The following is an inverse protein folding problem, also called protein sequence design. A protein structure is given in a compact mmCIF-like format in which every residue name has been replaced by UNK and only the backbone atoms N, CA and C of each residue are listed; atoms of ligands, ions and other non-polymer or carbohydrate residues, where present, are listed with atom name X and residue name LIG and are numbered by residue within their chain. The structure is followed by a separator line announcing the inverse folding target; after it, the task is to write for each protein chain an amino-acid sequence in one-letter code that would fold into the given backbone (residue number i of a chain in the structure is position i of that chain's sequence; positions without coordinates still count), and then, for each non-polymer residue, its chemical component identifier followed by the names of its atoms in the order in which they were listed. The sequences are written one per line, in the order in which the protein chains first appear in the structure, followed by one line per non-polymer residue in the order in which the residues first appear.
data_IF_883352218754
#
_entry.id   IF_883352218754
#
_cell.length_a   1.000
_cell.length_b   1.000
_cell.length_c   1.000
_cell.angle_alpha   90.00
_cell.angle_beta   90.00
_cell.angle_gamma   90.00
#
_symmetry.space_group_name_H-M   'P 1'
#
loop_
_entity.id
_entity.type
_entity.pdbx_description
1 polymer ?
#
# COMPACT_ATOMS: atom_id res chain seq x y z
N UNK A 1 -14.79 -1.85 -14.21
CA UNK A 1 -13.40 -1.82 -13.11
C UNK A 1 -12.96 -3.68 -13.29
N UNK A 2 -12.01 -4.08 -14.28
CA UNK A 2 -11.84 -5.17 -14.02
C UNK A 2 -11.43 -5.94 -12.95
N UNK A 3 -11.26 -7.59 -13.02
CA UNK A 3 -10.26 -7.93 -11.72
C UNK A 3 -9.01 -7.56 -11.69
N UNK A 4 -8.09 -7.63 -12.95
CA UNK A 4 -6.87 -6.58 -12.77
C UNK A 4 -6.96 -5.17 -12.12
N UNK A 5 -7.94 -4.37 -11.83
CA UNK A 5 -7.60 -3.04 -11.75
C UNK A 5 -8.33 -3.43 -9.88
N UNK A 6 -9.44 -4.30 -9.77
CA UNK A 6 -9.41 -4.58 -8.37
C UNK A 6 -8.14 -4.66 -7.57
N UNK A 7 -7.40 -6.09 -8.08
CA UNK A 7 -6.36 -6.71 -7.60
C UNK A 7 -4.83 -5.44 -7.39
N UNK A 8 -4.78 -4.79 -8.11
CA UNK A 8 -4.38 -3.63 -8.36
C UNK A 8 -4.08 -2.44 -7.29
N UNK A 9 -5.53 -2.12 -6.79
CA UNK A 9 -5.81 -1.59 -5.76
C UNK A 9 -6.01 -2.09 -4.26
N UNK A 10 -6.03 -3.27 -4.47
CA UNK A 10 -6.12 -4.53 -3.11
C UNK A 10 -4.57 -4.94 -2.78
N UNK A 11 -3.70 -5.41 -3.82
CA UNK A 11 -2.53 -6.13 -3.57
C UNK A 11 -1.21 -5.38 -3.16
N UNK A 12 -0.90 -4.06 -3.75
CA UNK A 12 -0.42 -3.06 -3.18
C UNK A 12 -0.19 -2.75 -1.52
N UNK A 13 -1.76 -1.92 -1.11
CA UNK A 13 -1.97 -1.78 -0.28
C UNK A 13 -1.61 -2.99 1.03
N UNK A 14 -2.15 -4.42 0.52
CA UNK A 14 -1.86 -5.34 1.53
C UNK A 14 -0.34 -5.56 1.96
N UNK A 15 0.75 -5.22 0.62
CA UNK A 15 2.03 -5.69 0.77
C UNK A 15 2.37 -4.62 1.53
N UNK A 16 1.89 -3.46 1.57
CA UNK A 16 2.32 -2.28 2.52
C UNK A 16 1.92 -2.70 3.64
N UNK A 17 0.51 -2.85 4.19
CA UNK A 17 0.31 -3.35 5.56
C UNK A 17 1.37 -4.63 6.04
N UNK A 18 1.73 -5.57 5.22
CA UNK A 18 2.46 -6.95 5.92
C UNK A 18 3.67 -6.52 6.44
N UNK A 19 4.02 -5.46 5.29
CA UNK A 19 5.66 -5.12 5.34
C UNK A 19 5.64 -4.37 6.73
N UNK A 20 4.86 -3.32 7.07
CA UNK A 20 4.74 -2.56 7.86
C UNK A 20 4.31 -2.91 9.63
N UNK A 21 3.29 -3.49 9.46
CA UNK A 21 2.44 -4.15 10.69
C UNK A 21 2.81 -5.19 11.03
N UNK A 22 3.85 -6.91 10.11
CA UNK A 22 3.96 -8.08 10.27
C UNK A 22 5.82 -7.95 10.41
N UNK A 23 6.45 -7.72 9.26
CA UNK A 23 7.64 -7.57 9.25
C UNK A 23 8.64 -7.13 9.69
N UNK A 24 8.00 -5.25 9.69
CA UNK A 24 9.30 -4.77 10.06
C UNK A 24 8.95 -4.16 11.38
N UNK A 25 7.59 -4.59 12.16
CA UNK A 25 8.04 -5.14 13.81
C UNK A 25 8.76 -6.14 14.38
N UNK A 26 8.76 -7.53 13.46
CA UNK A 26 9.63 -8.48 13.86
C UNK A 26 10.68 -8.21 14.15
N UNK A 27 11.41 -7.50 12.68
CA UNK A 27 12.74 -7.61 12.72
C UNK A 27 13.44 -5.92 13.30
N UNK A 28 12.61 -5.33 13.86
CA UNK A 28 12.57 -3.90 14.43
C UNK A 28 12.39 -3.91 15.65
N UNK A 29 12.49 -4.49 16.45
CA UNK A 29 11.62 -4.86 18.39
C UNK A 29 12.07 -3.25 18.94
N UNK A 30 13.03 -2.77 18.74
CA UNK A 30 13.13 -1.55 19.36
C UNK A 30 12.26 -0.31 19.02
N UNK A 31 11.84 -0.40 17.41
CA UNK A 31 10.97 1.05 17.68
C UNK A 31 9.63 0.30 17.73
N UNK A 32 8.60 1.35 18.28
CA UNK A 32 7.12 1.27 19.12
C UNK A 32 6.77 0.67 17.73
N UNK A 33 5.72 -0.09 18.18
CA UNK A 33 4.59 -0.31 16.97
C UNK A 33 3.61 0.69 16.44
N UNK A 34 3.77 2.14 17.17
CA UNK A 34 2.74 2.92 16.26
C UNK A 34 3.65 3.93 15.71
N UNK A 35 4.97 3.89 15.50
CA UNK A 35 5.59 3.99 14.40
C UNK A 35 5.82 3.44 12.64
N UNK A 36 5.57 2.04 13.25
CA UNK A 36 5.32 0.82 12.47
C UNK A 36 3.59 1.37 11.55
N UNK A 37 2.60 1.66 12.30
CA UNK A 37 1.29 2.27 12.20
C UNK A 37 1.27 3.15 10.95
N UNK A 38 2.20 4.18 11.95
CA UNK A 38 1.83 5.59 11.11
C UNK A 38 2.66 5.28 10.01
N UNK A 39 3.88 4.60 10.12
CA UNK A 39 4.56 4.48 8.36
C UNK A 39 3.73 3.52 6.80
N UNK A 40 3.41 2.61 7.82
CA UNK A 40 2.37 2.06 7.08
C UNK A 40 1.30 3.25 6.64
N UNK A 41 0.04 3.62 7.53
CA UNK A 41 -0.48 4.80 6.96
C UNK A 41 -0.09 5.56 5.72
N UNK A 42 1.08 6.01 6.32
CA UNK A 42 1.97 7.07 5.28
C UNK A 42 1.90 6.55 3.76
N UNK A 43 2.92 5.51 3.75
CA UNK A 43 2.46 4.30 2.68
C UNK A 43 1.42 4.03 2.05
N UNK A 44 0.59 3.71 2.58
CA UNK A 44 -0.92 3.59 1.98
C UNK A 44 -1.31 4.91 1.25
N UNK A 45 -1.08 6.15 2.11
CA UNK A 45 -1.94 7.54 1.34
C UNK A 45 -0.67 7.78 0.14
N UNK A 46 0.74 7.36 0.11
CA UNK A 46 1.64 7.77 -0.73
C UNK A 46 1.13 6.45 -1.96
N UNK A 47 0.98 5.41 -1.55
CA UNK A 47 0.26 4.62 -2.52
C UNK A 47 -0.81 4.83 -3.40
N UNK A 48 -2.40 5.44 -2.49
CA UNK A 48 -3.15 5.57 -3.38
C UNK A 48 -2.78 6.99 -3.82
N UNK A 49 -2.47 7.68 -3.91
CA UNK A 49 -1.87 8.92 -4.56
C UNK A 49 -1.17 8.54 -6.15
N UNK A 50 -0.40 7.70 -6.26
CA UNK A 50 0.41 6.78 -7.10
C UNK A 50 -0.53 6.39 -7.88
N UNK A 51 -1.34 5.39 -6.86
CA UNK A 51 -1.84 4.27 -8.07
C UNK A 51 -3.30 4.88 -8.35
N UNK A 52 -3.76 6.65 -7.84
CA UNK A 52 -4.95 6.98 -8.72
C UNK A 52 -4.42 8.02 -9.46
N UNK A 53 -2.89 8.25 -9.70
CA UNK A 53 -2.51 9.22 -10.83
C UNK A 53 -2.11 7.93 -11.78
N UNK A 54 -1.97 6.81 -11.84
CA UNK A 54 -1.60 5.79 -12.57
C UNK A 54 -2.73 5.33 -13.44
N UNK A 55 -3.53 5.29 -12.37
CA UNK A 55 -4.80 4.84 -12.93
C UNK A 55 -5.38 5.92 -13.74
N UNK A 56 -5.83 7.18 -13.80
CA UNK A 56 -6.13 7.87 -14.14
C UNK A 56 -5.43 8.37 -15.71
N UNK A 57 -4.32 8.23 -16.09
CA UNK A 57 -3.29 8.55 -16.78
C UNK A 57 -3.08 7.26 -17.69
N UNK A 58 -2.90 6.36 -16.98
CA UNK A 58 -2.18 5.17 -18.53
C UNK A 58 -2.99 4.07 -18.00
N UNK A 59 -3.88 3.72 -16.90
CA UNK A 59 -4.56 2.71 -16.88
C UNK A 59 -6.17 2.45 -17.21
N UNK A 60 -6.91 3.74 -17.06
CA UNK A 60 -8.13 3.78 -17.57
C UNK A 60 -8.93 3.90 -19.05
N UNK A 61 -9.62 2.51 -18.65
CA UNK A 61 -10.23 1.85 -19.73
C UNK A 61 -9.29 0.63 -20.77
N UNK A 62 -8.07 0.42 -19.42
CA UNK A 62 -7.54 -1.00 -20.50
C UNK A 62 -7.83 -1.64 -19.33
N UNK A 63 -7.88 -1.61 -17.58
CA UNK A 63 -7.89 -2.09 -16.97
C UNK A 63 -9.81 -1.87 -16.26
#
# INVERSE_FOLDING_TARGET
MSLEGILFFIVGPLIILVGNLVLAPRFQKHIPMRIHVLSGIVGLIIYAVFAAVIYYFFLQGKI
#
